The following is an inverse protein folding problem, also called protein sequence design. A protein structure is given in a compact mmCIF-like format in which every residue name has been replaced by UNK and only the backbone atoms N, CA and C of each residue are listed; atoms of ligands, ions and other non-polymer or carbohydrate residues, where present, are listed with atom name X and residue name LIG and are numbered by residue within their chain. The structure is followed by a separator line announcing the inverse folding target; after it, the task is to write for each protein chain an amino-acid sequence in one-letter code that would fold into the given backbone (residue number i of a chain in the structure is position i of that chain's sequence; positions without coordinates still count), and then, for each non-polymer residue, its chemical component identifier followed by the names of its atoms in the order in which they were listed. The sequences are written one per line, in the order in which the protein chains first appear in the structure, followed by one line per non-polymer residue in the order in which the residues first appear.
data_IF_851317042430
#
_entry.id   IF_851317042430
#
_cell.length_a   1.000
_cell.length_b   1.000
_cell.length_c   1.000
_cell.angle_alpha   90.00
_cell.angle_beta   90.00
_cell.angle_gamma   90.00
#
_symmetry.space_group_name_H-M   'P 1'
#
loop_
_entity.id
_entity.type
_entity.pdbx_description
1 polymer ?
#
# COMPACT_ATOMS: atom_id res chain seq x y z
N UNK A 1 5.00 7.29 1.57
CA UNK A 1 5.58 7.78 0.70
C UNK A 1 5.27 7.05 -0.77
N UNK A 2 5.68 7.63 -1.91
CA UNK A 2 5.68 7.31 -3.04
C UNK A 2 6.39 7.67 -4.08
N UNK A 3 6.94 7.29 -5.17
CA UNK A 3 7.63 7.63 -6.10
C UNK A 3 7.61 6.97 -7.45
N UNK A 4 7.87 7.91 -8.59
CA UNK A 4 7.79 7.48 -9.60
C UNK A 4 8.81 6.39 -9.74
N UNK A 5 9.13 5.18 -10.73
CA UNK A 5 10.05 4.38 -10.67
C UNK A 5 11.48 4.51 -10.43
N UNK A 6 11.73 5.73 -10.61
CA UNK A 6 13.17 6.52 -10.24
C UNK A 6 13.48 6.49 -8.84
N UNK A 7 12.60 6.32 -8.04
CA UNK A 7 12.84 6.54 -6.40
C UNK A 7 13.21 7.85 -5.88
N UNK A 8 12.62 9.01 -6.34
CA UNK A 8 12.35 10.41 -5.61
C UNK A 8 11.05 10.04 -4.86
N UNK A 9 10.70 10.50 -3.76
CA UNK A 9 9.16 10.78 -3.54
C UNK A 9 8.57 11.94 -3.80
N UNK A 10 7.53 11.29 -4.66
CA UNK A 10 6.77 12.57 -5.89
C UNK A 10 5.38 13.41 -4.40
N UNK A 11 5.03 12.02 -3.64
CA UNK A 11 3.71 12.33 -2.52
C UNK A 11 3.90 11.65 -1.25
N UNK A 12 3.20 11.85 -0.59
CA UNK A 12 3.12 11.83 0.83
C UNK A 12 1.28 11.57 0.89
N UNK A 13 1.18 10.87 2.19
CA UNK A 13 -0.30 10.63 2.54
C UNK A 13 -0.25 10.98 3.90
N UNK A 14 -0.66 11.97 4.33
CA UNK A 14 -1.27 12.74 5.61
C UNK A 14 -2.58 11.73 6.05
N UNK A 15 -2.10 11.17 6.76
CA UNK A 15 -3.04 10.63 7.37
C UNK A 15 -4.07 11.27 8.71
N UNK A 16 -3.62 12.71 9.10
CA UNK A 16 -4.36 13.84 10.21
C UNK A 16 -5.45 14.38 9.08
N UNK A 17 -4.93 14.85 7.95
CA UNK A 17 -5.95 15.42 7.12
C UNK A 17 -6.56 14.33 5.70
N UNK A 18 -6.35 13.25 5.49
CA UNK A 18 -6.62 12.39 5.16
C UNK A 18 -6.93 12.74 3.34
N UNK A 19 -5.28 13.00 3.66
CA UNK A 19 -5.03 14.30 1.85
C UNK A 19 -4.17 13.59 1.45
N UNK A 20 -3.74 13.43 0.05
CA UNK A 20 -2.47 13.04 -0.66
C UNK A 20 -2.07 14.90 -1.15
N UNK A 21 -0.51 14.42 -0.44
CA UNK A 21 0.19 16.05 -0.89
C UNK A 21 1.09 16.04 -1.95
N UNK A 22 1.56 16.37 -2.80
CA UNK A 22 2.78 16.16 -3.92
C UNK A 22 3.72 16.83 -3.53
N UNK A 23 4.96 16.41 -2.86
CA UNK A 23 6.24 16.79 -2.62
C UNK A 23 6.76 17.91 -3.64
N UNK A 24 6.99 18.78 -3.64
CA UNK A 24 7.78 19.95 -4.51
C UNK A 24 7.20 20.58 -5.54
N UNK A 25 5.74 21.18 -5.54
CA UNK A 25 5.45 22.14 -6.62
C UNK A 25 4.49 23.18 -5.83
N UNK A 26 4.79 24.52 -5.99
CA UNK A 26 4.32 25.50 -6.06
C UNK A 26 2.55 25.51 -6.89
N UNK A 27 1.44 25.42 -6.36
CA UNK A 27 0.60 25.10 -6.86
C UNK A 27 -0.79 26.09 -7.24
N UNK A 28 -0.47 26.04 -8.80
CA UNK A 28 -1.41 27.13 -9.45
C UNK A 28 -3.07 26.26 -9.39
N UNK A 29 -4.00 26.84 -9.15
CA UNK A 29 -5.00 26.33 -9.25
C UNK A 29 -5.57 26.81 -10.13
N UNK A 30 -5.27 25.94 -11.46
CA UNK A 30 -6.63 26.48 -12.73
C UNK A 30 -7.97 26.03 -12.21
N UNK A 31 -8.77 27.35 -11.95
CA UNK A 31 -10.12 27.12 -11.99
C UNK A 31 -10.60 27.06 -13.57
N UNK A 32 -11.08 26.66 -14.10
CA UNK A 32 -11.85 26.04 -15.50
C UNK A 32 -12.99 27.31 -15.07
N UNK A 33 -13.05 28.46 -15.97
CA UNK A 33 -14.39 29.67 -16.01
C UNK A 33 -15.67 28.69 -16.08
N UNK A 34 -16.37 28.42 -15.23
CA UNK A 34 -17.81 28.26 -14.98
C UNK A 34 -18.50 28.87 -14.04
N UNK A 35 -19.29 29.87 -14.55
CA UNK A 35 -19.97 30.70 -13.32
C UNK A 35 -20.96 29.74 -12.41
N UNK A 36 -20.93 28.55 -11.51
CA UNK A 36 -21.68 27.81 -11.09
C UNK A 36 -20.70 27.84 -9.48
N UNK A 37 -21.79 27.96 -8.53
CA UNK A 37 -21.43 28.08 -7.16
C UNK A 37 -20.56 26.70 -6.99
N UNK A 38 -19.02 27.62 -6.01
CA UNK A 38 -18.18 26.80 -5.31
C UNK A 38 -18.53 26.21 -4.16
N UNK A 39 -18.85 25.00 -4.19
CA UNK A 39 -19.59 23.92 -3.13
C UNK A 39 -18.33 24.04 -1.88
N UNK A 40 -19.40 24.82 -0.85
CA UNK A 40 -18.54 25.09 0.11
C UNK A 40 -18.54 23.30 1.40
N UNK A 41 -17.73 22.68 0.82
CA UNK A 41 -17.66 21.05 1.66
C UNK A 41 -17.93 21.59 2.62
N UNK A 42 -17.16 22.26 3.77
CA UNK A 42 -17.53 22.98 5.01
C UNK A 42 -18.97 22.63 5.82
N UNK A 43 -19.76 23.20 4.74
CA UNK A 43 -21.42 23.25 4.80
C UNK A 43 -21.80 21.93 5.11
N UNK A 44 -21.75 21.52 3.98
CA UNK A 44 -22.24 19.75 4.08
C UNK A 44 -21.69 18.70 4.80
N UNK A 45 -20.64 19.05 5.77
CA UNK A 45 -19.94 18.27 6.93
C UNK A 45 -20.97 18.77 7.54
N UNK A 46 -20.55 20.37 7.69
CA UNK A 46 -21.25 20.86 8.96
C UNK A 46 -22.53 20.81 9.36
N UNK A 47 -23.44 20.42 8.25
CA UNK A 47 -24.99 20.01 8.03
C UNK A 47 -25.22 18.28 8.58
N UNK A 48 -24.37 17.35 8.09
CA UNK A 48 -23.93 16.18 8.49
C UNK A 48 -24.02 16.03 9.91
N UNK A 49 -23.05 16.64 10.56
CA UNK A 49 -22.96 16.36 11.66
C UNK A 49 -23.88 16.72 12.96
N UNK A 50 -24.46 18.38 12.28
CA UNK A 50 -25.46 19.35 13.36
C UNK A 50 -26.83 18.33 13.13
N UNK A 51 -27.29 17.25 12.84
CA UNK A 51 -28.48 16.54 13.22
C UNK A 51 -29.50 16.57 12.03
N UNK A 52 -29.08 17.57 11.05
CA UNK A 52 -30.03 17.89 10.30
C UNK A 52 -30.16 16.71 9.20
N UNK A 53 -31.54 15.98 9.12
CA UNK A 53 -32.23 15.12 8.20
C UNK A 53 -32.27 15.49 6.59
N UNK A 54 -31.42 16.47 6.33
CA UNK A 54 -32.12 17.70 5.36
C UNK A 54 -30.50 17.53 4.25
N UNK A 55 -30.61 17.19 3.22
CA UNK A 55 -29.66 17.57 1.93
C UNK A 55 -28.90 18.81 1.93
N UNK A 56 -27.83 19.38 1.98
CA UNK A 56 -27.61 20.52 2.16
C UNK A 56 -27.43 20.70 0.69
N UNK A 57 -27.73 20.05 -0.34
CA UNK A 57 -27.45 20.02 -1.92
C UNK A 57 -28.65 20.23 -2.66
N UNK A 58 -30.07 19.42 -2.37
CA UNK A 58 -31.20 19.58 -2.69
C UNK A 58 -32.44 19.61 -1.61
N UNK A 59 -31.80 20.15 -0.72
CA UNK A 59 -32.66 20.54 0.51
C UNK A 59 -34.47 19.40 0.81
N UNK A 60 -33.75 18.38 -0.08
CA UNK A 60 -34.57 17.40 0.52
C UNK A 60 -34.40 16.33 1.92
N UNK A 61 -35.74 16.32 2.18
CA UNK A 61 -35.77 15.76 3.86
C UNK A 61 -36.00 14.39 4.12
N UNK A 62 -34.92 13.72 5.27
CA UNK A 62 -35.07 12.17 4.80
C UNK A 62 -35.55 11.67 6.41
N UNK A 63 -35.80 10.87 6.68
CA UNK A 63 -36.23 9.96 7.59
C UNK A 63 -35.27 9.52 8.81
N UNK A 64 -33.63 9.41 8.30
CA UNK A 64 -32.56 9.00 9.33
C UNK A 64 -31.24 9.77 8.61
N UNK A 65 -30.45 9.89 9.60
CA UNK A 65 -29.06 10.23 9.16
C UNK A 65 -28.79 9.41 7.84
N UNK A 66 -28.70 8.02 7.81
CA UNK A 66 -28.29 6.78 7.16
C UNK A 66 -28.79 6.94 5.88
N UNK A 67 -29.99 7.11 5.46
CA UNK A 67 -30.59 7.60 4.27
C UNK A 67 -30.23 8.90 4.17
N UNK A 68 -29.84 10.17 4.55
CA UNK A 68 -29.56 11.28 4.05
C UNK A 68 -28.30 10.97 3.43
N UNK A 69 -27.32 10.40 4.23
CA UNK A 69 -25.53 9.83 3.62
C UNK A 69 -25.44 8.76 2.33
N UNK A 70 -26.47 8.25 2.26
CA UNK A 70 -26.97 7.24 1.17
C UNK A 70 -27.35 8.07 0.20
N UNK A 71 -27.91 9.52 0.42
CA UNK A 71 -28.21 10.28 -1.09
C UNK A 71 -27.48 10.94 -1.43
N UNK A 72 -26.82 11.50 -0.38
CA UNK A 72 -25.79 12.29 -0.47
C UNK A 72 -25.03 11.66 -1.49
N UNK A 73 -24.12 10.71 -0.79
CA UNK A 73 -23.23 9.71 -1.48
C UNK A 73 -23.88 9.28 -2.81
N UNK A 74 -25.07 9.14 -3.24
CA UNK A 74 -25.25 7.37 -4.22
C UNK A 74 -26.32 8.22 -5.14
N UNK A 75 -27.04 9.25 -4.65
CA UNK A 75 -28.81 9.48 -5.36
C UNK A 75 -29.30 11.00 -5.49
N UNK A 76 -28.32 11.78 -4.61
CA UNK A 76 -28.67 13.50 -5.77
C UNK A 76 -28.35 13.87 -6.92
N UNK A 77 -29.30 14.06 -7.30
CA UNK A 77 -29.10 14.58 -8.84
C UNK A 77 -28.08 16.23 -8.92
N UNK A 78 -28.38 16.86 -8.42
CA UNK A 78 -27.99 17.91 -7.49
C UNK A 78 -26.13 17.45 -7.40
N UNK A 79 -25.84 16.47 -6.41
CA UNK A 79 -24.58 15.79 -5.69
C UNK A 79 -24.25 14.91 -7.30
N UNK A 80 -24.67 14.65 -7.82
CA UNK A 80 -24.11 13.70 -9.13
C UNK A 80 -23.30 14.43 -10.05
N UNK A 81 -24.26 15.92 -9.88
CA UNK A 81 -23.75 16.61 -11.48
C UNK A 81 -22.53 17.82 -10.79
N UNK A 82 -22.20 17.79 -9.69
CA UNK A 82 -20.71 18.60 -8.55
C UNK A 82 -19.80 17.06 -8.73
N UNK A 83 -20.27 16.17 -7.68
CA UNK A 83 -19.17 14.72 -7.81
C UNK A 83 -18.33 14.83 -8.88
N UNK A 84 -19.43 14.80 -10.14
CA UNK A 84 -18.70 14.61 -11.50
C UNK A 84 -17.61 15.89 -11.84
N UNK A 85 -17.64 17.19 -11.41
CA UNK A 85 -16.83 18.44 -10.89
C UNK A 85 -15.21 18.19 -10.50
N UNK A 86 -14.25 17.27 -10.59
CA UNK A 86 -13.21 17.07 -10.71
C UNK A 86 -12.43 18.10 -10.40
N UNK A 87 -11.86 18.39 -8.81
CA UNK A 87 -10.96 19.46 -9.02
C UNK A 87 -9.82 18.53 -9.47
N UNK A 88 -9.66 19.41 -10.64
CA UNK A 88 -8.26 18.59 -11.77
C UNK A 88 -7.07 19.56 -10.80
N UNK A 89 -6.44 19.65 -10.46
CA UNK A 89 -5.48 20.39 -9.80
C UNK A 89 -4.04 19.31 -10.58
N UNK A 90 -4.04 20.39 -12.06
CA UNK A 90 -3.32 19.69 -12.61
C UNK A 90 -1.48 20.45 -12.39
N UNK A 91 -0.68 19.80 -12.19
CA UNK A 91 1.02 20.77 -12.44
C UNK A 91 1.15 20.99 -13.63
N UNK A 92 1.16 22.33 -13.61
CA UNK A 92 1.84 22.92 -14.22
C UNK A 92 2.90 22.75 -15.20
N UNK A 93 3.79 22.77 -14.39
CA UNK A 93 5.50 21.70 -15.34
C UNK A 93 5.47 20.55 -15.48
N UNK A 94 4.43 19.26 -15.19
CA UNK A 94 5.05 18.44 -15.53
C UNK A 94 3.54 17.75 -15.93
N UNK A 95 2.34 17.97 -15.81
CA UNK A 95 1.14 17.07 -16.39
C UNK A 95 0.78 15.50 -15.97
N UNK A 96 1.96 15.17 -14.75
CA UNK A 96 2.36 13.52 -14.63
C UNK A 96 1.04 13.17 -13.58
N UNK A 97 0.51 13.87 -12.96
CA UNK A 97 -0.27 13.40 -12.20
C UNK A 97 -2.35 14.07 -11.95
N UNK A 98 -3.03 13.73 -11.62
CA UNK A 98 -4.29 13.57 -11.23
C UNK A 98 -4.59 13.73 -9.79
N UNK A 99 -5.26 14.53 -8.88
CA UNK A 99 -5.54 14.36 -7.53
C UNK A 99 -7.09 13.89 -7.90
N UNK A 100 -7.55 13.09 -7.12
CA UNK A 100 -9.08 13.32 -6.73
C UNK A 100 -9.54 13.34 -5.35
N UNK A 101 -10.23 14.21 -5.14
CA UNK A 101 -11.15 13.98 -3.51
C UNK A 101 -12.61 14.12 -3.79
N UNK A 102 -12.86 13.26 -2.88
CA UNK A 102 -14.22 12.78 -3.14
C UNK A 102 -14.90 13.74 -1.94
N UNK A 103 -16.91 13.46 -2.56
CA UNK A 103 -17.03 14.63 -1.01
C UNK A 103 -16.19 14.34 0.48
N UNK A 104 -16.55 13.02 0.85
CA UNK A 104 -16.08 12.23 2.26
C UNK A 104 -14.47 12.93 2.57
N UNK A 105 -13.96 13.67 1.93
CA UNK A 105 -12.39 13.83 1.94
C UNK A 105 -11.43 12.52 1.38
N UNK A 106 -12.08 11.44 0.88
CA UNK A 106 -11.34 10.68 0.34
C UNK A 106 -10.08 10.84 -1.07
N UNK A 107 -8.50 10.92 -0.68
CA UNK A 107 -7.66 11.46 -1.80
C UNK A 107 -7.27 10.39 -2.51
N UNK A 108 -7.12 10.42 -3.65
CA UNK A 108 -6.82 9.69 -4.35
C UNK A 108 -5.66 10.44 -5.34
N UNK A 109 -5.06 9.65 -5.60
CA UNK A 109 -3.60 9.90 -7.32
C UNK A 109 -3.82 9.22 -7.73
N UNK A 110 -3.74 9.77 -9.39
CA UNK A 110 -3.66 8.69 -10.96
C UNK A 110 -2.88 9.38 -11.00
N UNK A 111 -2.06 8.78 -12.01
CA UNK A 111 -1.30 8.86 -13.09
C UNK A 111 -1.91 9.10 -14.57
N UNK A 112 -2.04 9.89 -15.03
CA UNK A 112 -2.36 10.71 -16.72
C UNK A 112 -1.54 10.09 -17.27
N UNK A 113 -1.02 9.43 -17.31
CA UNK A 113 -0.02 8.90 -18.34
C UNK A 113 0.79 7.80 -18.10
N UNK A 114 0.20 6.55 -19.08
CA UNK A 114 0.50 4.86 -19.17
C UNK A 114 2.23 4.62 -18.84
N UNK A 115 3.18 5.63 -19.06
CA UNK A 115 4.36 5.36 -18.75
C UNK A 115 5.17 5.46 -17.22
N UNK A 116 4.24 6.65 -16.82
CA UNK A 116 4.68 6.81 -15.65
C UNK A 116 4.10 6.06 -14.45
N UNK A 117 4.60 4.98 -13.70
CA UNK A 117 4.25 4.12 -12.51
C UNK A 117 4.99 4.30 -11.33
N UNK A 118 3.91 4.46 -10.18
CA UNK A 118 4.14 4.51 -9.08
C UNK A 118 4.76 3.01 -8.55
N UNK A 119 5.26 3.74 -7.52
CA UNK A 119 6.46 2.34 -6.81
C UNK A 119 6.21 2.69 -5.24
N UNK A 120 6.21 1.87 -4.39
CA UNK A 120 6.24 2.60 -3.05
C UNK A 120 8.01 2.64 -2.65
N UNK A 121 8.50 3.84 -1.86
CA UNK A 121 9.73 4.14 -1.23
C UNK A 121 9.88 3.24 0.06
N UNK A 122 11.44 3.11 0.00
CA UNK A 122 11.55 2.77 1.58
C UNK A 122 11.42 3.24 2.19
N UNK A 123 10.46 2.58 3.23
CA UNK A 123 10.44 3.64 4.59
C UNK A 123 11.41 3.83 5.77
N UNK A 124 12.43 4.33 6.00
CA UNK A 124 13.28 4.76 7.41
C UNK A 124 12.50 4.66 8.58
N UNK A 125 12.98 3.70 9.14
CA UNK A 125 12.69 3.53 10.80
C UNK A 125 13.25 4.88 11.74
N UNK A 126 14.28 5.77 10.58
CA UNK A 126 15.20 6.93 11.43
C UNK A 126 14.35 7.99 11.36
N UNK A 127 13.13 7.90 10.69
CA UNK A 127 12.44 9.24 10.11
C UNK A 127 11.32 9.02 11.18
N UNK A 128 11.22 10.26 11.58
CA UNK A 128 9.97 10.44 12.48
C UNK A 128 8.93 10.12 12.13
N UNK A 129 8.13 9.13 12.87
CA UNK A 129 6.72 8.95 12.55
C UNK A 129 6.93 7.54 11.13
N UNK A 130 7.61 7.33 11.09
CA UNK A 130 7.97 6.10 9.61
C UNK A 130 8.39 5.05 10.41
N UNK A 131 8.08 3.49 9.96
CA UNK A 131 8.59 2.28 10.44
C UNK A 131 9.31 1.68 9.67
N UNK A 132 10.29 0.46 9.91
CA UNK A 132 10.97 -0.31 9.09
C UNK A 132 9.56 -0.73 7.88
N UNK A 133 10.43 -1.37 6.73
CA UNK A 133 9.33 -2.20 5.93
C UNK A 133 9.28 -3.57 6.56
N UNK A 134 7.83 -3.81 6.24
CA UNK A 134 7.67 -5.23 7.04
C UNK A 134 6.60 -5.85 5.67
N UNK A 135 6.82 -6.23 4.88
CA UNK A 135 6.18 -6.86 3.50
C UNK A 135 5.94 -8.36 3.82
N UNK A 136 4.46 -8.78 3.51
CA UNK A 136 3.98 -9.60 3.16
C UNK A 136 3.59 -9.79 1.84
N UNK A 137 4.46 -10.85 0.85
CA UNK A 137 3.94 -10.78 -0.69
C UNK A 137 3.39 -12.44 -1.01
N UNK A 138 1.95 -12.16 -1.05
CA UNK A 138 1.28 -13.19 -1.40
C UNK A 138 0.79 -13.34 -3.14
N UNK A 139 1.28 -14.71 -3.29
CA UNK A 139 0.92 -14.80 -5.07
C UNK A 139 1.27 -16.11 -5.28
N UNK A 140 0.53 -16.85 -6.25
CA UNK A 140 1.26 -18.44 -7.05
C UNK A 140 2.58 -17.73 -7.77
N UNK A 141 3.31 -18.79 -8.10
CA UNK A 141 4.03 -19.21 -8.88
C UNK A 141 4.04 -18.43 -10.32
N UNK A 142 4.92 -17.53 -10.93
CA UNK A 142 5.18 -16.89 -12.02
C UNK A 142 4.07 -15.59 -11.80
N UNK A 143 3.50 -15.38 -11.08
CA UNK A 143 2.33 -14.71 -10.56
C UNK A 143 3.55 -12.72 -10.80
N UNK A 144 4.41 -12.64 -10.73
CA UNK A 144 5.85 -11.55 -10.69
C UNK A 144 5.89 -11.37 -9.13
N UNK A 145 6.45 -12.18 -8.45
CA UNK A 145 7.09 -12.01 -6.59
C UNK A 145 8.12 -11.47 -6.68
N UNK A 146 8.97 -12.37 -7.42
CA UNK A 146 10.28 -12.00 -7.60
C UNK A 146 10.19 -10.65 -8.68
N UNK A 147 9.92 -10.47 -9.49
CA UNK A 147 10.16 -8.89 -9.90
C UNK A 147 9.82 -7.68 -9.44
N UNK A 148 8.47 -8.24 -8.37
CA UNK A 148 8.32 -6.85 -7.54
C UNK A 148 9.46 -6.71 -5.94
N UNK A 149 9.82 -8.16 -5.75
CA UNK A 149 11.07 -8.14 -4.66
C UNK A 149 12.31 -7.14 -5.36
N UNK A 150 12.60 -7.21 -6.43
CA UNK A 150 13.80 -6.84 -7.44
C UNK A 150 13.78 -5.91 -7.06
N UNK A 151 12.98 -5.25 -7.74
CA UNK A 151 12.93 -3.61 -7.91
C UNK A 151 12.45 -3.06 -6.51
N UNK A 152 11.94 -3.61 -5.26
CA UNK A 152 12.54 -2.53 -4.42
C UNK A 152 13.54 -2.80 -3.33
N UNK A 153 14.03 -4.15 -3.45
CA UNK A 153 15.59 -4.60 -3.55
C UNK A 153 16.52 -3.26 -4.03
N UNK A 154 16.54 -3.16 -5.43
CA UNK A 154 16.84 -1.97 -5.85
C UNK A 154 17.11 -0.57 -5.30
N UNK A 155 15.88 0.07 -4.85
CA UNK A 155 15.27 0.94 -4.07
C UNK A 155 15.69 0.94 -2.86
N UNK A 156 15.77 -0.15 -1.96
CA UNK A 156 16.34 -0.76 -0.88
C UNK A 156 17.73 -0.33 -0.70
N UNK A 157 18.69 -0.61 -2.34
CA UNK A 157 19.97 -0.38 -1.87
C UNK A 157 20.57 0.96 -2.56
N UNK A 158 19.66 1.56 -3.55
CA UNK A 158 19.87 3.22 -3.53
C UNK A 158 19.53 3.84 -2.16
N UNK A 159 19.05 3.47 -1.25
CA UNK A 159 18.60 4.54 0.19
C UNK A 159 19.79 4.48 0.84
N UNK A 160 20.32 2.70 1.20
CA UNK A 160 20.68 2.17 2.13
C UNK A 160 21.92 1.56 1.51
N UNK A 161 22.88 1.91 0.91
CA UNK A 161 23.92 1.38 -0.05
C UNK A 161 24.69 0.70 0.80
N UNK A 162 24.86 1.19 2.24
CA UNK A 162 26.23 -0.18 3.28
C UNK A 162 25.55 -0.89 3.92
N UNK A 163 24.08 -1.35 3.66
CA UNK A 163 22.89 -2.21 4.79
C UNK A 163 23.04 -3.92 3.63
N UNK A 164 23.19 -4.74 4.63
CA UNK A 164 23.23 -6.12 3.35
C UNK A 164 22.10 -6.65 3.72
N UNK A 165 21.65 -7.52 2.55
CA UNK A 165 20.74 -8.30 2.23
C UNK A 165 21.10 -9.53 1.93
N UNK A 166 19.89 -10.30 2.78
CA UNK A 166 19.95 -11.85 2.85
C UNK A 166 18.70 -12.38 2.21
N UNK A 167 19.14 -13.29 2.00
CA UNK A 167 17.89 -14.00 0.93
C UNK A 167 18.21 -15.46 1.49
N UNK A 168 16.99 -16.34 1.79
CA UNK A 168 16.38 -17.45 2.28
C UNK A 168 15.49 -17.68 1.54
N UNK A 169 15.82 -18.80 0.46
CA UNK A 169 15.68 -19.55 -0.82
C UNK A 169 15.29 -20.88 -1.04
N UNK A 170 14.52 -21.87 -1.53
CA UNK A 170 15.06 -23.32 -2.18
C UNK A 170 15.37 -22.42 -3.55
N UNK A 171 15.33 -21.69 -4.33
CA UNK A 171 15.55 -21.61 -5.69
C UNK A 171 17.25 -20.57 -5.78
N UNK A 172 18.12 -21.73 -6.19
CA UNK A 172 19.56 -20.55 -5.95
C UNK A 172 19.83 -19.57 -7.45
N UNK A 173 18.93 -20.24 -8.32
CA UNK A 173 18.71 -19.01 -9.54
C UNK A 173 17.40 -18.79 -10.18
N UNK A 174 16.97 -17.62 -9.70
CA UNK A 174 15.96 -16.57 -10.06
C UNK A 174 16.41 -15.90 -10.28
N UNK A 175 15.93 -15.61 -12.43
CA UNK A 175 16.06 -14.53 -13.13
C UNK A 175 15.97 -13.01 -12.86
N UNK A 176 14.78 -12.82 -11.66
CA UNK A 176 14.74 -11.80 -11.22
C UNK A 176 15.66 -11.29 -10.39
N UNK A 177 16.31 -12.14 -10.31
CA UNK A 177 17.33 -11.47 -9.03
C UNK A 177 18.44 -11.11 -9.84
N UNK A 178 19.14 -11.04 -10.89
CA UNK A 178 20.18 -11.17 -11.71
C UNK A 178 20.99 -10.14 -11.63
N UNK A 179 22.25 -9.87 -11.13
CA UNK A 179 22.75 -8.70 -11.20
C UNK A 179 22.53 -7.94 -9.71
N UNK A 180 22.04 -8.40 -8.75
CA UNK A 180 21.81 -8.06 -7.43
C UNK A 180 22.34 -8.46 -6.83
N UNK A 181 23.40 -7.56 -5.92
CA UNK A 181 24.32 -8.38 -4.55
C UNK A 181 23.65 -8.59 -3.36
N UNK A 182 23.49 -9.42 -3.32
CA UNK A 182 22.72 -10.27 -1.73
C UNK A 182 23.63 -11.69 -1.53
N UNK A 183 23.49 -11.40 0.17
CA UNK A 183 23.80 -12.89 0.64
C UNK A 183 22.90 -13.97 0.68
N UNK A 184 23.00 -14.90 -0.33
CA UNK A 184 22.07 -16.18 -0.54
C UNK A 184 22.64 -17.28 0.48
N UNK A 185 22.04 -17.45 1.85
CA UNK A 185 22.44 -18.20 2.66
C UNK A 185 21.59 -19.92 1.89
N UNK A 186 22.75 -20.91 2.61
CA UNK A 186 22.91 -22.35 1.68
C UNK A 186 21.62 -22.92 2.52
N UNK A 187 20.53 -23.30 2.43
CA UNK A 187 19.50 -24.11 3.02
C UNK A 187 20.01 -24.98 2.99
N UNK A 188 20.70 -25.47 4.65
CA UNK A 188 21.11 -27.19 4.69
C UNK A 188 21.00 -27.20 6.47
N UNK A 189 21.37 -28.31 6.60
CA UNK A 189 21.21 -28.57 8.64
C UNK A 189 22.33 -27.76 9.03
N UNK A 190 23.45 -26.79 8.29
CA UNK A 190 24.69 -25.51 9.43
C UNK A 190 23.39 -24.82 9.92
N UNK A 191 22.36 -24.20 8.93
CA UNK A 191 21.23 -23.08 9.55
C UNK A 191 20.59 -23.43 10.64
N UNK A 192 20.32 -24.67 11.12
CA UNK A 192 19.87 -25.16 12.16
C UNK A 192 20.51 -25.02 13.12
N UNK A 193 22.20 -25.25 12.75
CA UNK A 193 22.89 -25.45 14.55
C UNK A 193 23.71 -24.18 14.55
N UNK A 194 23.75 -23.11 13.80
CA UNK A 194 23.97 -22.02 14.01
C UNK A 194 23.02 -20.71 13.21
N UNK A 195 22.09 -20.76 13.47
CA UNK A 195 20.93 -19.80 12.94
C UNK A 195 21.21 -18.32 13.07
N UNK A 196 20.94 -17.52 12.33
CA UNK A 196 21.56 -15.78 12.56
C UNK A 196 20.76 -15.32 13.59
N UNK A 197 21.10 -14.78 14.24
CA UNK A 197 20.53 -14.56 15.70
C UNK A 197 20.12 -12.74 15.17
N UNK A 198 19.36 -12.17 15.36
CA UNK A 198 18.78 -10.47 15.39
C UNK A 198 19.83 -9.45 15.46
N UNK A 199 20.81 -9.75 16.56
CA UNK A 199 22.05 -8.97 16.23
C UNK A 199 22.86 -9.21 15.04
N UNK A 200 23.11 -10.16 14.43
CA UNK A 200 24.06 -10.75 13.62
C UNK A 200 23.16 -9.87 12.23
N UNK A 201 21.62 -9.78 12.30
CA UNK A 201 21.21 -9.07 11.18
C UNK A 201 20.86 -7.80 11.22
N UNK A 202 21.36 -6.72 12.35
CA UNK A 202 21.19 -5.65 12.60
C UNK A 202 21.53 -5.01 11.38
N UNK A 203 20.47 -4.16 10.83
CA UNK A 203 20.07 -2.75 9.62
C UNK A 203 20.31 -3.72 8.58
N UNK A 204 19.76 -4.88 8.21
CA UNK A 204 19.33 -5.98 7.22
C UNK A 204 18.08 -5.52 6.84
N UNK A 205 18.29 -6.03 5.41
CA UNK A 205 17.29 -6.46 4.23
C UNK A 205 17.01 -8.10 4.55
N UNK A 206 15.89 -8.64 5.12
CA UNK A 206 16.02 -9.94 5.53
C UNK A 206 15.13 -10.55 4.57
N UNK A 207 14.83 -11.52 3.67
CA UNK A 207 14.02 -11.70 2.38
C UNK A 207 14.09 -13.24 2.89
N UNK A 208 12.50 -13.77 3.01
CA UNK A 208 12.13 -15.29 2.68
C UNK A 208 10.97 -15.73 1.98
N UNK A 209 11.81 -15.70 0.92
CA UNK A 209 11.38 -16.23 -0.40
C UNK A 209 10.70 -17.73 -0.71
N UNK A 210 8.97 -17.79 -0.44
CA UNK A 210 8.79 -19.08 -0.60
C UNK A 210 9.70 -20.29 0.49
N UNK A 211 9.75 -19.47 1.99
CA UNK A 211 10.14 -20.78 2.96
C UNK A 211 9.47 -22.17 3.10
N UNK A 212 8.44 -22.08 2.80
CA UNK A 212 6.91 -23.00 3.21
C UNK A 212 7.61 -24.23 2.92
N UNK A 213 7.73 -25.36 3.68
CA UNK A 213 7.99 -26.83 3.54
C UNK A 213 7.63 -27.62 5.11
N UNK A 214 8.00 -28.93 5.63
CA UNK A 214 8.10 -29.38 6.55
C UNK A 214 9.01 -30.35 7.47
N UNK A 215 9.98 -29.63 6.81
CA UNK A 215 11.51 -29.69 7.55
C UNK A 215 12.00 -29.15 8.56
N UNK A 216 13.00 -29.41 9.29
CA UNK A 216 13.10 -28.48 10.87
C UNK A 216 14.01 -26.96 10.10
N UNK A 217 14.32 -27.00 8.73
CA UNK A 217 14.95 -26.29 8.10
C UNK A 217 13.51 -24.97 8.11
N UNK A 218 12.79 -25.25 7.33
CA UNK A 218 11.11 -24.12 7.22
C UNK A 218 11.03 -23.90 8.40
N UNK A 219 10.81 -24.53 9.52
CA UNK A 219 10.13 -24.91 10.76
C UNK A 219 11.43 -23.30 11.58
N UNK A 220 12.66 -23.64 11.20
CA UNK A 220 13.35 -22.46 12.10
C UNK A 220 13.09 -21.58 11.35
N UNK A 221 13.37 -21.72 9.88
CA UNK A 221 13.05 -19.61 9.10
C UNK A 221 11.72 -19.69 9.57
N UNK A 222 10.82 -19.85 9.75
CA UNK A 222 9.79 -19.70 10.22
C UNK A 222 9.45 -18.61 11.55
N UNK A 223 10.19 -19.51 12.39
CA UNK A 223 10.80 -18.99 13.94
C UNK A 223 11.56 -17.87 13.65
N UNK A 224 12.48 -17.67 12.92
CA UNK A 224 13.42 -16.49 12.44
C UNK A 224 12.57 -15.77 11.89
N UNK A 225 11.73 -15.63 10.94
CA UNK A 225 11.02 -14.59 10.46
C UNK A 225 9.94 -13.97 11.24
N UNK A 226 9.41 -14.75 12.16
CA UNK A 226 8.20 -14.36 13.26
C UNK A 226 9.32 -13.56 14.20
N UNK A 227 10.43 -13.74 14.88
CA UNK A 227 11.05 -13.26 15.60
C UNK A 227 11.65 -11.88 15.17
N UNK A 228 11.70 -11.71 13.71
CA UNK A 228 12.44 -10.47 13.05
C UNK A 228 11.21 -9.30 12.80
N UNK A 229 9.62 -10.34 12.52
CA UNK A 229 8.39 -9.34 12.39
C UNK A 229 8.10 -8.66 13.83
N UNK A 230 8.12 -9.48 14.62
CA UNK A 230 7.99 -9.19 15.98
C UNK A 230 9.32 -8.26 17.24
N UNK A 231 9.86 -8.50 17.22
CA UNK A 231 11.39 -8.10 17.89
C UNK A 231 12.06 -7.43 16.74
N UNK A 232 12.67 -7.56 15.80
CA UNK A 232 13.04 -6.97 14.77
C UNK A 232 13.44 -5.83 14.55
N UNK A 233 12.80 -4.88 15.49
CA UNK A 233 12.50 -3.03 15.40
C UNK A 233 13.82 -2.47 15.95
N UNK A 234 14.13 -3.28 17.57
CA UNK A 234 15.15 -3.01 18.10
C UNK A 234 16.36 -2.54 17.53
N UNK A 235 16.81 -3.76 16.18
CA UNK A 235 17.81 -3.87 14.97
C UNK A 235 17.43 -3.66 13.97
N UNK A 236 16.61 -2.19 13.84
CA UNK A 236 16.46 -2.08 12.12
C UNK A 236 16.37 -2.85 11.32
N UNK A 237 15.75 -4.36 11.51
CA UNK A 237 15.40 -5.12 10.16
C UNK A 237 14.65 -4.86 9.57
N UNK A 238 14.90 -4.96 8.66
CA UNK A 238 14.18 -5.03 7.20
C UNK A 238 13.52 -6.71 7.00
N UNK A 239 11.96 -6.62 6.68
CA UNK A 239 11.59 -8.03 6.57
C UNK A 239 10.82 -7.92 5.03
N UNK A 240 10.84 -9.26 4.01
CA UNK A 240 10.19 -9.46 3.38
C UNK A 240 9.69 -10.92 3.16
N UNK A 241 8.60 -11.20 3.57
CA UNK A 241 8.33 -12.81 3.75
C UNK A 241 7.05 -13.32 2.00
N UNK A 242 7.34 -13.54 1.16
CA UNK A 242 6.51 -14.10 0.04
C UNK A 242 6.00 -15.86 0.22
N UNK A 243 4.80 -16.17 0.04
CA UNK A 243 4.22 -16.63 0.09
C UNK A 243 3.47 -17.55 -0.95
N UNK A 244 3.06 -18.82 -1.76
CA UNK A 244 2.33 -19.15 -2.68
C UNK A 244 0.65 -18.63 -2.15
N UNK A 245 0.55 -19.29 -0.91
CA UNK A 245 -0.98 -19.09 -0.20
C UNK A 245 -1.60 -17.79 0.42
N UNK A 246 -2.69 -17.07 -0.01
CA UNK A 246 -3.22 -16.22 0.60
C UNK A 246 -3.86 -16.41 2.65
N UNK A 247 -3.87 -17.64 2.35
CA UNK A 247 -4.11 -18.33 3.42
C UNK A 247 -4.04 -19.48 3.66
N UNK A 248 -3.06 -19.77 4.88
CA UNK A 248 -2.67 -20.87 5.32
C UNK A 248 -2.77 -20.83 6.57
N UNK A 249 -3.56 -21.06 7.28
CA UNK A 249 -3.80 -20.51 8.62
C UNK A 249 -2.94 -20.04 9.75
N UNK A 250 -1.76 -20.85 10.10
CA UNK A 250 -1.24 -20.89 11.50
C UNK A 250 0.10 -20.05 11.06
N UNK A 251 0.58 -20.42 9.36
CA UNK A 251 1.71 -20.00 8.92
C UNK A 251 1.77 -18.39 8.93
N UNK A 252 0.52 -17.79 7.75
CA UNK A 252 0.04 -16.38 7.49
C UNK A 252 -0.18 -15.39 8.48
N UNK A 253 -0.63 -16.33 9.62
CA UNK A 253 -1.34 -15.10 10.96
C UNK A 253 -0.14 -14.14 11.10
N UNK A 254 1.04 -14.56 12.09
CA UNK A 254 1.69 -13.57 12.35
C UNK A 254 2.40 -12.49 11.28
N UNK A 255 2.84 -12.99 10.17
CA UNK A 255 2.56 -12.41 8.66
C UNK A 255 1.27 -11.21 8.41
N UNK A 256 0.13 -11.63 8.21
CA UNK A 256 -0.92 -10.60 8.55
C UNK A 256 -0.70 -9.66 9.37
N UNK A 257 -0.46 -10.22 10.69
CA UNK A 257 -0.86 -9.06 11.85
C UNK A 257 0.49 -8.27 11.95
N UNK A 258 1.87 -8.61 11.67
CA UNK A 258 2.83 -8.00 12.19
C UNK A 258 3.44 -7.09 10.81
N UNK A 259 2.77 -7.56 9.32
CA UNK A 259 3.80 -7.13 8.21
C UNK A 259 2.58 -5.91 8.28
N UNK A 260 3.57 -4.50 7.71
CA UNK A 260 3.24 -3.04 7.82
C UNK A 260 2.05 -3.17 6.00
N UNK A 261 3.15 -3.43 5.26
CA UNK A 261 2.45 -3.66 3.64
C UNK A 261 2.50 -5.03 3.37
N UNK A 262 1.50 -5.13 2.86
CA UNK A 262 1.01 -6.39 1.51
C UNK A 262 0.68 -6.25 0.67
N UNK A 263 1.07 -7.18 -0.46
CA UNK A 263 1.40 -6.92 -1.56
C UNK A 263 0.76 -8.36 -1.93
N UNK A 264 -0.35 -8.15 -3.00
CA UNK A 264 -1.05 -9.22 -3.94
C UNK A 264 -1.55 -9.36 -4.79
N UNK A 265 -1.09 -9.91 -6.42
CA UNK A 265 -1.30 -10.07 -7.32
C UNK A 265 -2.76 -10.41 -7.59
N UNK A 266 -3.37 -9.54 -9.11
CA UNK A 266 -4.74 -9.83 -9.47
C UNK A 266 -5.35 -11.59 -9.75
N UNK A 267 -4.09 -11.91 -10.21
CA UNK A 267 -4.51 -13.09 -10.98
C UNK A 267 -4.47 -14.17 -10.03
N UNK A 268 -4.39 -13.95 -8.56
CA UNK A 268 -4.86 -14.72 -7.42
C UNK A 268 -6.50 -14.79 -7.44
N UNK A 269 -6.99 -16.24 -6.38
CA UNK A 269 -8.11 -16.33 -6.04
C UNK A 269 -9.12 -15.22 -5.73
N UNK A 270 -10.10 -14.84 -5.96
CA UNK A 270 -10.64 -13.51 -5.99
C UNK A 270 -11.42 -13.79 -4.47
N UNK A 271 -11.93 -14.83 -4.15
CA UNK A 271 -12.71 -15.07 -2.90
C UNK A 271 -11.41 -15.12 -1.52
N UNK A 272 -10.38 -15.25 -1.82
CA UNK A 272 -9.32 -15.12 -0.66
C UNK A 272 -9.13 -14.38 -0.95
N UNK A 273 -8.75 -13.33 -1.84
CA UNK A 273 -8.33 -12.10 -1.55
C UNK A 273 -9.37 -11.16 -1.24
N UNK A 274 -10.57 -11.62 -1.63
CA UNK A 274 -11.94 -10.65 -0.91
C UNK A 274 -12.01 -11.01 0.77
N UNK A 275 -11.78 -12.32 1.33
CA UNK A 275 -11.69 -12.36 2.70
C UNK A 275 -10.37 -12.42 3.32
N UNK A 276 -9.19 -11.63 2.76
CA UNK A 276 -8.31 -11.53 3.45
C UNK A 276 -8.44 -9.92 3.55
N UNK A 277 -8.74 -9.29 2.66
CA UNK A 277 -8.95 -7.62 2.75
C UNK A 277 -10.17 -7.65 3.60
N UNK A 278 -10.96 -8.22 3.97
CA UNK A 278 -12.37 -7.91 4.57
C UNK A 278 -11.49 -8.29 5.84
N UNK A 279 -10.77 -9.24 6.39
CA UNK A 279 -9.97 -9.39 7.88
C UNK A 279 -9.17 -8.18 8.00
N UNK A 280 -8.93 -7.15 7.11
CA UNK A 280 -7.88 -5.94 7.49
C UNK A 280 -8.84 -5.18 7.70
N UNK A 281 -10.52 -5.17 7.58
CA UNK A 281 -11.24 -4.14 8.06
C UNK A 281 -11.74 -3.29 6.92
N UNK A 282 -11.56 -3.74 5.62
CA UNK A 282 -11.51 -2.75 4.31
C UNK A 282 -12.93 -3.19 4.55
N UNK A 283 -13.79 -2.02 3.78
CA UNK A 283 -15.41 -2.35 3.27
C UNK A 283 -15.48 -2.90 2.13
N UNK A 284 -16.56 -3.34 2.02
CA UNK A 284 -16.91 -4.48 0.32
C UNK A 284 -16.99 -3.19 -0.84
N UNK A 285 -17.11 -2.19 -0.24
CA UNK A 285 -17.12 -1.71 -1.69
C UNK A 285 -15.72 -0.97 -2.17
N UNK A 286 -14.76 -0.42 -0.77
CA UNK A 286 -13.79 -0.48 -0.93
C UNK A 286 -13.02 -1.72 -1.80
N UNK A 287 -13.27 -2.85 -1.25
CA UNK A 287 -12.63 -4.54 -2.03
C UNK A 287 -13.19 -4.10 -3.36
N UNK A 288 -14.38 -4.24 -3.55
CA UNK A 288 -14.95 -4.18 -5.32
C UNK A 288 -13.99 -2.99 -5.88
N UNK A 289 -13.81 -2.22 -5.30
CA UNK A 289 -12.84 -0.84 -6.04
C UNK A 289 -11.92 -1.37 -5.85
N UNK A 290 -10.92 -1.79 -5.35
CA UNK A 290 -9.69 -2.16 -5.41
C UNK A 290 -9.73 -3.71 -6.22
N UNK A 291 -10.27 -4.24 -6.37
CA UNK A 291 -10.55 -5.58 -7.86
C UNK A 291 -10.90 -5.02 -9.01
N UNK A 292 -11.13 -3.83 -9.05
CA UNK A 292 -11.59 -3.22 -10.37
C UNK A 292 -10.18 -2.39 -11.04
N UNK A 293 -8.92 -2.41 -10.21
CA UNK A 293 -7.77 -1.25 -10.44
C UNK A 293 -7.05 -2.17 -11.31
N UNK A 294 -6.59 -1.49 -12.67
CA UNK A 294 -5.97 -2.26 -13.62
C UNK A 294 -4.29 -2.21 -13.36
N UNK A 295 -4.10 -2.84 -12.43
CA UNK A 295 -2.39 -3.07 -12.14
C UNK A 295 -2.25 -5.09 -12.06
N UNK A 296 -1.11 -5.21 -11.98
CA UNK A 296 -0.81 -6.71 -11.86
C UNK A 296 -0.73 -6.82 -10.25
N UNK A 297 0.06 -6.17 -10.08
CA UNK A 297 0.14 -5.77 -8.36
C UNK A 297 -0.35 -4.74 -7.59
N UNK A 298 -1.01 -5.01 -6.00
CA UNK A 298 -1.75 -4.32 -5.33
C UNK A 298 -0.90 -4.53 -4.29
N UNK A 299 -0.77 -3.33 -3.58
CA UNK A 299 0.06 -3.01 -2.38
C UNK A 299 -1.04 -2.12 -1.45
N UNK A 300 -1.23 -2.88 -0.31
CA UNK A 300 -1.95 -2.12 1.30
C UNK A 300 -0.75 -1.71 2.18
N UNK A 301 -0.76 -0.55 2.37
CA UNK A 301 -0.40 -0.37 3.86
C UNK A 301 -0.97 -0.03 4.65
N UNK A 302 -0.44 -0.85 6.18
CA UNK A 302 -1.73 -1.14 7.05
C UNK A 302 -1.75 -0.16 8.08
N UNK A 303 -0.46 0.02 8.13
CA UNK A 303 0.16 1.73 9.30
C UNK A 303 -1.12 3.02 8.98
N UNK A 304 -1.30 3.24 9.56
CA UNK A 304 -2.23 4.47 9.46
C UNK A 304 -1.14 5.71 8.64
N UNK A 305 -1.95 6.57 7.64
CA UNK A 305 -3.44 6.13 7.19
C UNK A 305 -3.52 4.61 6.45
N UNK A 306 -3.98 4.41 6.42
CA UNK A 306 -4.30 2.65 5.36
C UNK A 306 -4.70 3.67 3.62
N UNK A 307 -3.77 2.79 3.08
CA UNK A 307 -4.00 3.06 2.03
C UNK A 307 -3.57 1.99 1.10
N UNK A 308 -3.40 1.95 -0.63
CA UNK A 308 -3.55 1.20 -1.93
C UNK A 308 -2.46 1.84 -2.42
N UNK A 309 -1.54 1.31 -2.90
CA UNK A 309 -1.10 1.78 -3.94
C UNK A 309 -0.64 0.55 -5.24
N UNK A 310 -0.86 1.28 -6.30
CA UNK A 310 -0.89 0.29 -7.48
C UNK A 310 -0.10 1.16 -8.37
N UNK A 311 0.22 0.59 -9.86
CA UNK A 311 1.04 0.86 -11.21
C UNK A 311 0.88 2.39 -10.76
N UNK A 312 -0.43 2.40 -11.27
CA UNK A 312 -0.85 3.54 -11.68
C UNK A 312 -1.60 4.71 -10.88
N UNK A 313 -1.35 4.36 -9.66
CA UNK A 313 -1.96 5.55 -8.77
C UNK A 313 -2.41 5.06 -7.30
N UNK A 314 -2.16 5.72 -6.53
CA UNK A 314 -2.59 5.37 -4.95
C UNK A 314 -3.90 5.90 -4.59
N UNK A 315 -4.81 5.43 -3.48
CA UNK A 315 -6.14 5.90 -2.79
C UNK A 315 -5.84 5.47 -0.95
N UNK A 316 -6.16 6.49 -0.41
CA UNK A 316 -6.85 6.38 0.94
C UNK A 316 -7.73 5.04 1.52
N UNK A 317 -7.58 4.73 2.30
CA UNK A 317 -9.05 3.21 2.68
C UNK A 317 -9.46 4.33 3.75
#
# INVERSE_FOLDING_TARGET
MFSLFEGTPIAQIDGKKNKIFVLNDEFSSESSDTNQPIFNLGEVISSLNSGQKECPLCYKIFGSKDILRRHIGCSCPVGKTLQNKQTKITNNKSRVFTIKTDVFGNSQIITNNKRSKLFPVVSDSNELGSSRDLYFVMGPSGVGKSTFLSKYIEQFMKKFPDRNIVLYSWIKDDPAFEGILMNRIELNEDIINNPLTLTQLQNTLVIFDDISGHDDISNMLHLLRDEILTKGRHNNIYSISTTHMISNWNETRILKNESNKIVFFKNGPKKHIRNFLSSLGVTKNQIDNILKLKSRWILINQNFPMFVLWENGAMIL
#
